data_IF_239573178856
#
_entry.id   IF_239573178856
#
_cell.length_a   1.000
_cell.length_b   1.000
_cell.length_c   1.000
_cell.angle_alpha   90.00
_cell.angle_beta   90.00
_cell.angle_gamma   90.00
#
_symmetry.space_group_name_H-M   'P 1'
#
loop_
_entity.id
_entity.type
_entity.pdbx_description
1 polymer ?
#
# COMPACT_ATOMS: atom_id res chain seq x y z
N UNK A 1 20.78 -16.14 -7.62
CA UNK A 1 20.02 -16.14 -6.28
C UNK A 1 19.29 -14.79 -6.24
N UNK A 2 17.86 -14.92 -5.83
CA UNK A 2 17.31 -14.16 -5.26
C UNK A 2 17.40 -14.17 -4.22
N UNK A 3 17.84 -13.42 -3.24
CA UNK A 3 17.92 -13.43 -1.70
C UNK A 3 16.82 -12.69 -1.44
N UNK A 4 15.96 -13.06 0.07
CA UNK A 4 15.04 -12.79 0.53
C UNK A 4 14.97 -10.88 0.62
N UNK A 5 15.97 -10.59 0.52
CA UNK A 5 15.92 -8.88 0.79
C UNK A 5 15.27 -8.62 -0.55
N UNK A 6 16.26 -9.07 -1.79
CA UNK A 6 15.27 -8.51 -2.82
C UNK A 6 13.69 -8.52 -3.41
N UNK A 7 12.98 -10.03 -2.93
CA UNK A 7 12.24 -9.98 -3.10
C UNK A 7 10.99 -9.03 -1.95
N UNK A 8 11.06 -8.71 -1.03
CA UNK A 8 10.72 -7.96 0.04
C UNK A 8 10.89 -6.66 -0.35
N UNK A 9 12.09 -6.02 -0.43
CA UNK A 9 11.88 -5.04 -1.25
C UNK A 9 11.43 -4.82 -2.46
N UNK A 10 11.41 -5.45 -3.81
CA UNK A 10 10.36 -5.16 -4.83
C UNK A 10 8.92 -5.76 -4.02
N UNK A 11 8.53 -6.22 -3.10
CA UNK A 11 7.08 -6.23 -2.43
C UNK A 11 6.63 -4.93 -1.92
N UNK A 12 7.98 -4.52 -1.43
CA UNK A 12 7.42 -3.52 -1.04
C UNK A 12 7.19 -2.08 -1.68
N UNK A 13 7.65 -1.77 -2.44
CA UNK A 13 7.83 -1.13 -4.08
C UNK A 13 6.38 -1.15 -4.83
N UNK A 14 5.94 -2.77 -4.95
CA UNK A 14 4.98 -2.81 -5.06
C UNK A 14 3.51 -2.26 -4.36
N UNK A 15 3.75 -2.44 -3.09
CA UNK A 15 2.40 -2.09 -2.53
C UNK A 15 2.55 -0.72 -1.99
N UNK A 16 3.66 0.62 -1.80
CA UNK A 16 4.07 1.66 -2.35
C UNK A 16 3.42 1.99 -3.51
N UNK A 17 3.41 1.36 -4.48
CA UNK A 17 2.96 2.20 -5.56
C UNK A 17 3.95 2.58 -6.29
N UNK A 18 5.50 2.37 -5.98
CA UNK A 18 6.66 3.56 -6.71
C UNK A 18 7.35 2.40 -7.42
N UNK A 19 7.08 1.68 -7.98
CA UNK A 19 7.60 0.79 -8.95
C UNK A 19 7.17 0.96 -10.36
N UNK A 20 8.19 1.13 -11.44
CA UNK A 20 7.62 1.72 -13.11
C UNK A 20 6.54 1.03 -13.35
N UNK A 21 5.75 0.67 -14.47
CA UNK A 21 4.91 0.36 -14.86
C UNK A 21 5.21 -0.99 -14.72
N UNK A 22 6.70 -0.91 -16.52
CA UNK A 22 6.79 -2.80 -16.79
C UNK A 22 7.03 -3.27 -15.48
N UNK A 23 7.27 -3.00 -14.88
CA UNK A 23 7.96 -3.90 -13.21
C UNK A 23 6.36 -4.56 -12.85
N UNK A 24 5.59 -3.57 -12.75
CA UNK A 24 4.81 -3.70 -12.16
C UNK A 24 3.50 -4.57 -12.95
N UNK A 25 3.26 -4.08 -14.20
CA UNK A 25 2.66 -5.09 -14.82
C UNK A 25 2.58 -6.72 -14.95
N UNK A 26 4.74 -6.80 -14.84
CA UNK A 26 4.73 -8.19 -15.16
C UNK A 26 4.59 -9.08 -13.72
N UNK A 27 4.04 -8.01 -12.78
CA UNK A 27 4.08 -8.46 -11.38
C UNK A 27 2.60 -9.08 -11.80
N UNK A 28 1.70 -7.86 -11.85
CA UNK A 28 -0.01 -8.61 -11.66
C UNK A 28 -0.27 -9.60 -12.82
N UNK A 29 0.75 -9.36 -14.06
CA UNK A 29 0.53 -11.03 -14.97
C UNK A 29 1.12 -12.53 -14.18
N UNK A 30 1.93 -12.04 -13.03
CA UNK A 30 2.40 -13.50 -12.31
C UNK A 30 1.97 -13.62 -11.27
N UNK A 31 0.96 -12.64 -10.44
CA UNK A 31 -0.10 -12.79 -9.29
C UNK A 31 -1.42 -13.80 -9.94
N UNK A 32 -2.08 -13.21 -11.36
CA UNK A 32 -3.31 -13.71 -11.80
C UNK A 32 -2.65 -15.77 -12.10
N UNK A 33 -1.61 -15.77 -11.98
CA UNK A 33 -1.32 -17.33 -12.38
C UNK A 33 -0.74 -18.28 -11.42
N UNK A 34 -0.35 -17.53 -9.95
CA UNK A 34 0.62 -17.58 -8.84
C UNK A 34 -0.88 -17.42 -7.75
N UNK A 35 -1.49 -18.20 -7.24
CA UNK A 35 -2.24 -17.94 -5.98
C UNK A 35 -1.25 -18.29 -4.56
N UNK A 36 0.13 -18.82 -4.58
CA UNK A 36 0.64 -18.60 -3.32
C UNK A 36 1.09 -17.51 -3.18
N UNK A 37 1.50 -16.79 -4.58
CA UNK A 37 2.35 -15.54 -4.13
C UNK A 37 1.22 -14.78 -3.89
N UNK A 38 0.06 -14.70 -4.04
CA UNK A 38 -0.81 -13.37 -3.64
C UNK A 38 -1.12 -13.86 -2.57
N UNK A 39 -1.15 -15.18 -1.81
CA UNK A 39 -1.19 -15.24 -0.96
C UNK A 39 -0.09 -14.93 0.31
N UNK A 40 1.09 -14.91 -0.10
CA UNK A 40 2.18 -14.59 0.52
C UNK A 40 2.08 -12.94 0.47
N UNK A 41 1.69 -11.84 -0.45
CA UNK A 41 1.26 -10.28 -0.64
C UNK A 41 0.38 -9.97 0.18
N UNK A 42 -1.10 -10.73 0.44
CA UNK A 42 -2.17 -10.99 1.77
C UNK A 42 -1.15 -10.21 2.92
N UNK A 43 -0.46 -11.35 2.96
CA UNK A 43 0.08 -11.87 4.77
C UNK A 43 1.35 -10.60 5.07
N UNK A 44 2.06 -10.53 3.78
CA UNK A 44 2.73 -8.92 4.23
C UNK A 44 2.33 -7.91 4.10
N UNK A 45 1.43 -7.87 3.56
CA UNK A 45 0.85 -6.18 3.28
C UNK A 45 -0.07 -6.12 4.88
N UNK A 46 -0.84 -7.38 5.12
CA UNK A 46 -1.61 -7.71 6.48
C UNK A 46 -0.75 -6.99 7.76
N UNK A 47 1.52 -7.37 7.78
CA UNK A 47 1.81 -7.07 8.59
C UNK A 47 2.35 -5.40 8.46
N UNK A 48 2.79 -5.06 7.28
CA UNK A 48 3.30 -4.06 7.08
C UNK A 48 1.97 -3.22 7.81
N UNK A 49 1.11 -3.26 7.49
CA UNK A 49 -0.13 -2.42 8.06
C UNK A 49 -0.06 -2.72 9.62
N UNK A 50 -0.23 -3.68 10.59
CA UNK A 50 -0.07 -4.00 11.70
C UNK A 50 1.52 -3.49 12.43
N UNK A 51 2.80 -3.35 11.63
CA UNK A 51 3.28 -2.12 12.01
C UNK A 51 3.21 -1.18 12.13
N UNK A 52 2.65 -0.78 10.91
CA UNK A 52 2.48 1.15 10.39
C UNK A 52 1.20 1.33 11.82
N UNK A 53 0.16 0.31 11.94
CA UNK A 53 -0.75 1.24 13.03
C UNK A 53 0.17 1.06 14.37
N UNK A 54 0.45 0.13 14.68
CA UNK A 54 1.74 0.08 16.01
C UNK A 54 2.81 0.99 16.48
N UNK A 55 3.63 1.56 15.67
CA UNK A 55 4.51 2.17 15.25
C UNK A 55 3.72 3.83 15.07
N UNK A 56 3.10 4.33 13.90
CA UNK A 56 2.63 5.21 13.92
C UNK A 56 1.73 5.58 15.04
N UNK A 57 2.35 6.30 15.68
CA UNK A 57 1.08 6.67 17.14
C UNK A 57 0.82 8.40 16.62
N UNK A 58 0.99 8.29 15.41
CA UNK A 58 0.95 10.22 15.35
C UNK A 58 -0.61 10.06 14.74
N UNK A 59 -1.81 10.57 16.06
CA UNK A 59 -3.17 10.60 15.64
C UNK A 59 -3.26 11.81 14.25
N UNK A 60 -3.59 12.09 13.25
CA UNK A 60 -4.17 12.87 12.83
C UNK A 60 -5.04 14.34 13.71
N UNK A 61 -4.28 15.68 13.76
CA UNK A 61 -4.86 16.72 14.87
C UNK A 61 -6.01 16.70 14.39
N UNK A 62 -7.38 17.61 15.07
CA UNK A 62 -8.59 17.48 14.62
C UNK A 62 -8.31 18.96 13.63
N UNK A 63 -8.09 19.72 14.11
CA UNK A 63 -7.89 21.12 12.98
C UNK A 63 -7.65 20.61 11.30
N UNK A 64 -6.98 19.58 11.81
CA UNK A 64 -6.48 19.35 9.74
C UNK A 64 -7.49 18.16 9.51
N UNK A 65 -7.95 17.33 10.31
CA UNK A 65 -9.79 16.63 10.14
C UNK A 65 -10.59 17.19 9.95
N UNK A 66 -10.97 18.46 10.69
CA UNK A 66 -11.80 19.40 10.35
C UNK A 66 -11.60 20.41 9.13
N UNK A 67 -10.71 20.64 8.59
CA UNK A 67 -10.30 21.28 7.84
C UNK A 67 -10.34 20.35 6.41
N UNK A 68 -10.05 19.04 6.38
CA UNK A 68 -10.07 18.10 5.17
C UNK A 68 -11.44 18.29 4.90
N UNK A 69 -12.49 17.70 5.96
CA UNK A 69 -14.29 17.74 6.00
C UNK A 69 -14.11 18.40 5.75
N UNK A 70 -14.13 19.66 5.80
CA UNK A 70 -14.59 21.22 5.30
C UNK A 70 -14.88 21.14 3.50
N UNK A 71 -13.31 20.68 3.29
CA UNK A 71 -12.82 21.39 1.89
C UNK A 71 -13.89 19.90 1.05
N UNK A 72 -13.90 18.52 1.35
CA UNK A 72 -14.12 17.48 0.70
C UNK A 72 -15.71 17.81 0.59
N UNK A 73 -16.67 18.52 1.35
CA UNK A 73 -18.01 18.67 1.45
C UNK A 73 -17.87 19.61 0.40
N UNK A 74 -17.38 20.66 0.01
CA UNK A 74 -17.27 21.87 -0.77
C UNK A 74 -17.15 21.53 -2.13
N UNK A 75 -16.57 19.90 -2.23
CA UNK A 75 -15.47 20.17 -4.02
C UNK A 75 -16.26 18.76 -3.91
N UNK A 76 -16.28 17.32 -3.47
CA UNK A 76 -16.72 16.11 -3.75
C UNK A 76 -18.26 16.41 -4.15
N UNK A 77 -18.81 16.83 -2.58
CA UNK A 77 -19.85 16.62 -2.89
C UNK A 77 -21.07 17.59 -4.07
N UNK A 78 -20.49 18.39 -4.79
CA UNK A 78 -21.22 18.93 -5.99
C UNK A 78 -20.98 18.27 -7.14
N UNK A 79 -20.74 17.25 -7.43
CA UNK A 79 -19.79 16.28 -8.39
C UNK A 79 -21.59 14.99 -8.93
#
# INVERSE_FOLDING_TARGET
MICCKECIDLLYDYLEGTLDTETTDSLEEHFQDCPPCISFLKTYQKTTNICRESLAKIEIPEVVQRKLKEFLHKNIQKA
#
